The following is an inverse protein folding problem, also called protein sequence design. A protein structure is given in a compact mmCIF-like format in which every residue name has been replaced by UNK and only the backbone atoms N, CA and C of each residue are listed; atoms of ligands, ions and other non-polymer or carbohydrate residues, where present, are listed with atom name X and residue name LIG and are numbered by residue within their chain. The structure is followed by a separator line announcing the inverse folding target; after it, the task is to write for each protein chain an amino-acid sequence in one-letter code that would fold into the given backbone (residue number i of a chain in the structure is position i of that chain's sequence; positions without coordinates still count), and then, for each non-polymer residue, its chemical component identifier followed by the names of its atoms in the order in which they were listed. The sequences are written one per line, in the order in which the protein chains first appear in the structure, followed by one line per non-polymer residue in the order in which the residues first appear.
data_IF_517655943609
#
_entry.id   IF_517655943609
#
_cell.length_a   1.000
_cell.length_b   1.000
_cell.length_c   1.000
_cell.angle_alpha   90.00
_cell.angle_beta   90.00
_cell.angle_gamma   90.00
#
_symmetry.space_group_name_H-M   'P 1'
#
loop_
_entity.id
_entity.type
_entity.pdbx_description
1 polymer ?
#
# COMPACT_ATOMS: atom_id res chain seq x y z
N UNK A 1 4.92 18.36 3.78
CA UNK A 1 4.56 16.91 4.42
C UNK A 1 4.34 17.35 5.87
N UNK A 2 3.07 16.89 6.55
CA UNK A 2 2.89 16.53 8.05
C UNK A 2 4.08 16.11 8.42
N UNK A 3 4.21 16.12 9.74
CA UNK A 3 5.49 15.17 10.14
C UNK A 3 5.16 13.54 9.89
N UNK A 4 3.41 13.26 10.23
CA UNK A 4 3.24 12.14 10.22
C UNK A 4 3.22 11.47 8.33
N UNK A 5 3.20 12.12 7.70
CA UNK A 5 3.49 12.21 6.49
C UNK A 5 5.35 11.50 6.03
N UNK A 6 6.09 12.17 6.54
CA UNK A 6 7.31 11.66 6.75
C UNK A 6 7.72 10.64 7.63
N UNK A 7 6.90 10.71 8.48
CA UNK A 7 7.02 9.00 9.30
C UNK A 7 6.37 7.95 8.59
N UNK A 8 5.50 7.86 7.72
CA UNK A 8 4.84 7.17 6.76
C UNK A 8 5.97 6.70 5.86
N UNK A 9 6.84 7.60 5.19
CA UNK A 9 8.07 7.58 4.13
C UNK A 9 8.70 6.54 4.85
N UNK A 10 9.33 7.07 5.98
CA UNK A 10 10.71 6.13 6.62
C UNK A 10 9.96 5.04 6.83
N UNK A 11 9.17 4.73 7.54
CA UNK A 11 8.46 3.27 7.45
C UNK A 11 8.53 2.19 6.23
N UNK A 12 7.34 2.64 5.41
CA UNK A 12 8.06 2.05 3.85
C UNK A 12 9.31 2.09 3.66
N UNK A 13 10.16 2.64 3.59
CA UNK A 13 11.66 2.48 3.69
C UNK A 13 12.13 1.31 4.72
N UNK A 14 12.06 1.33 5.51
CA UNK A 14 12.38 0.34 6.87
C UNK A 14 11.66 -1.10 6.39
N UNK A 15 10.73 -1.13 6.10
CA UNK A 15 9.60 -2.21 5.93
C UNK A 15 10.62 -2.27 3.95
N UNK A 16 10.95 -2.00 3.69
CA UNK A 16 11.37 -2.54 2.12
C UNK A 16 12.51 -3.43 2.26
N UNK A 17 13.58 -2.37 3.46
CA UNK A 17 14.76 -2.82 3.43
C UNK A 17 14.89 -4.33 4.28
N UNK A 18 13.87 -4.61 5.19
CA UNK A 18 13.47 -5.76 5.78
C UNK A 18 12.49 -6.94 4.91
N UNK A 19 12.19 -6.61 3.79
CA UNK A 19 11.69 -7.30 3.10
C UNK A 19 10.19 -7.42 3.13
N UNK A 20 9.81 -6.75 3.98
CA UNK A 20 8.43 -6.28 4.60
C UNK A 20 7.38 -5.65 3.09
N UNK A 21 6.87 -6.11 2.96
CA UNK A 21 5.74 -5.90 1.86
C UNK A 21 4.39 -5.97 2.48
N UNK A 22 3.25 -4.91 1.49
CA UNK A 22 1.88 -4.63 1.92
C UNK A 22 1.09 -6.30 1.46
N UNK A 23 1.38 -6.71 1.06
CA UNK A 23 0.78 -8.48 0.62
C UNK A 23 0.77 -9.33 1.48
N UNK A 24 2.08 -8.97 2.10
CA UNK A 24 2.32 -10.28 2.55
C UNK A 24 1.82 -10.35 4.28
N UNK A 25 0.77 -10.87 4.68
CA UNK A 25 -0.19 -11.13 5.99
C UNK A 25 0.66 -11.68 6.78
N UNK A 26 1.81 -12.35 6.83
CA UNK A 26 2.29 -12.77 7.95
C UNK A 26 3.19 -11.40 8.83
N UNK A 27 3.76 -10.23 7.98
CA UNK A 27 4.04 -9.28 8.86
C UNK A 27 2.98 -8.31 9.63
N UNK A 28 1.81 -8.47 9.57
CA UNK A 28 0.41 -8.05 9.74
C UNK A 28 0.71 -7.28 11.59
N UNK A 29 1.35 -8.28 12.35
CA UNK A 29 2.04 -8.36 13.99
C UNK A 29 3.15 -7.52 13.50
N UNK A 30 3.89 -6.84 12.53
CA UNK A 30 4.97 -6.62 12.83
C UNK A 30 4.84 -4.79 13.10
N UNK A 31 5.79 -4.53 14.02
CA UNK A 31 5.28 -2.80 14.69
C UNK A 31 5.02 -1.93 13.77
N UNK A 32 6.14 -1.57 12.64
CA UNK A 32 6.01 -1.13 11.70
C UNK A 32 5.01 -0.90 10.65
N UNK A 33 4.52 -2.43 10.24
CA UNK A 33 3.22 -2.85 9.68
C UNK A 33 2.04 -1.66 10.62
N UNK A 34 1.79 -2.57 11.54
CA UNK A 34 0.54 -1.79 12.85
C UNK A 34 0.84 -0.40 12.26
N UNK A 35 2.15 0.21 12.19
CA UNK A 35 2.00 1.67 12.33
C UNK A 35 2.00 2.44 11.23
N UNK A 36 1.89 1.77 10.19
CA UNK A 36 1.55 1.99 9.00
C UNK A 36 0.01 1.97 8.89
N UNK A 37 -0.73 0.97 9.08
CA UNK A 37 -2.01 1.04 9.14
C UNK A 37 -2.56 2.25 10.12
N UNK A 38 -2.11 2.43 11.41
CA UNK A 38 -2.41 3.73 12.25
C UNK A 38 -2.91 4.81 11.30
N UNK A 39 -1.20 5.40 10.67
CA UNK A 39 -0.99 6.55 9.74
C UNK A 39 -2.00 6.48 9.00
N UNK A 40 -2.35 5.23 8.24
CA UNK A 40 -3.25 5.91 6.88
C UNK A 40 -5.03 5.46 7.88
N UNK A 41 -5.18 5.17 8.58
CA UNK A 41 -6.25 5.27 9.15
C UNK A 41 -6.40 6.77 9.96
N UNK A 42 -5.81 6.84 10.55
CA UNK A 42 -5.36 8.96 11.01
C UNK A 42 -5.85 9.49 9.43
N UNK A 43 -5.41 8.85 8.12
CA UNK A 43 -5.80 10.02 6.75
C UNK A 43 -6.91 9.95 7.09
N UNK A 44 -7.48 8.79 7.15
CA UNK A 44 -8.93 8.74 6.49
C UNK A 44 -10.12 9.12 7.49
N UNK A 45 -9.64 8.53 8.68
CA UNK A 45 -10.65 9.74 10.00
C UNK A 45 -10.75 10.83 9.87
N UNK A 46 -9.95 11.74 9.38
CA UNK A 46 -9.91 13.14 8.51
C UNK A 46 -10.40 13.45 7.52
N UNK A 47 -10.82 12.85 6.84
CA UNK A 47 -11.23 12.86 5.36
C UNK A 47 -10.31 13.01 4.65
N UNK A 48 -9.03 13.16 4.94
CA UNK A 48 -7.49 13.39 3.92
C UNK A 48 -7.73 12.21 3.07
N UNK A 49 -8.35 11.08 2.71
CA UNK A 49 -7.77 10.41 1.72
C UNK A 49 -6.84 11.08 0.13
N UNK A 50 -7.59 11.89 -0.06
CA UNK A 50 -6.98 12.89 -1.16
C UNK A 50 -5.38 13.50 -0.56
N UNK A 51 -5.40 13.65 0.11
CA UNK A 51 -3.66 13.97 0.72
C UNK A 51 -3.35 12.78 0.56
N UNK A 52 -3.48 11.58 1.23
CA UNK A 52 -3.06 10.23 1.22
C UNK A 52 -2.33 9.63 -0.12
N UNK A 53 -3.18 9.73 -1.03
CA UNK A 53 -3.09 9.49 -2.43
C UNK A 53 -2.28 10.11 -2.85
N UNK A 54 -1.74 11.60 -2.55
CA UNK A 54 -0.30 11.72 -3.40
C UNK A 54 1.09 11.06 -2.57
N UNK A 55 1.09 10.15 -2.16
CA UNK A 55 1.99 9.33 -2.02
C UNK A 55 2.20 8.26 -3.26
N UNK A 56 1.33 8.18 -3.88
CA UNK A 56 1.58 7.78 -5.33
C UNK A 56 2.40 8.23 -6.11
N UNK A 57 2.74 9.13 -6.62
CA UNK A 57 4.27 9.40 -6.76
C UNK A 57 5.08 9.21 -6.11
N UNK A 58 5.47 8.49 -5.21
CA UNK A 58 6.75 8.23 -4.63
C UNK A 58 6.57 6.30 -5.07
N UNK A 59 7.58 6.48 -6.21
CA UNK A 59 7.75 4.56 -6.68
C UNK A 59 9.29 4.44 -5.73
N UNK A 60 9.64 5.09 -4.86
CA UNK A 60 10.67 4.29 -4.23
C UNK A 60 10.49 3.63 -3.40
N UNK A 61 11.36 2.66 -2.48
CA UNK A 61 10.58 1.89 -1.24
C UNK A 61 9.20 1.08 -1.42
N UNK A 62 8.40 1.02 -2.56
CA UNK A 62 7.26 0.57 -2.57
C UNK A 62 6.56 1.41 -1.81
N UNK A 63 6.51 2.40 -2.02
CA UNK A 63 5.63 3.52 -1.15
C UNK A 63 4.20 3.64 -2.01
N UNK A 64 4.01 4.12 -3.07
CA UNK A 64 2.76 3.92 -3.84
C UNK A 64 2.45 2.90 -4.10
N UNK A 65 2.64 1.26 -3.60
CA UNK A 65 1.98 0.18 -3.33
C UNK A 65 1.52 0.16 -2.14
N UNK A 66 2.17 0.35 -1.45
CA UNK A 66 1.63 0.40 0.50
C UNK A 66 0.17 1.57 0.33
N UNK A 67 0.66 2.23 -0.40
CA UNK A 67 -0.45 3.57 -0.78
C UNK A 67 -1.20 3.26 -0.70
N UNK A 68 -1.72 2.31 -2.40
CA UNK A 68 -2.66 1.26 -2.76
C UNK A 68 -3.57 0.63 -1.90
N UNK A 69 -2.63 -0.46 -1.45
CA UNK A 69 -3.01 -1.52 -0.44
C UNK A 69 -3.76 -0.57 0.74
N UNK A 70 -3.25 0.31 1.64
CA UNK A 70 -3.93 0.73 2.39
C UNK A 70 -5.69 1.32 1.90
N UNK A 71 -5.19 2.36 1.09
CA UNK A 71 -6.36 2.76 0.32
C UNK A 71 -7.47 1.86 0.23
N UNK A 72 -7.28 0.55 -0.85
CA UNK A 72 -8.09 -0.35 -0.39
C UNK A 72 -8.97 -1.41 0.69
N UNK A 73 -7.87 -1.43 1.76
CA UNK A 73 -8.16 -1.98 2.59
C UNK A 73 -8.80 -1.39 3.78
N UNK A 74 -8.43 -0.05 3.75
CA UNK A 74 -8.92 0.78 4.80
C UNK A 74 -9.61 2.33 4.79
N UNK A 75 -9.81 2.69 3.33
CA UNK A 75 -9.88 3.96 3.04
C UNK A 75 -11.61 3.85 2.52
N UNK A 76 -11.73 3.40 1.94
CA UNK A 76 -13.16 2.71 1.35
C UNK A 76 -13.25 3.90 0.10
N UNK A 77 -12.40 3.91 -0.93
CA UNK A 77 -12.22 4.54 -2.23
C UNK A 77 -13.54 4.27 -2.59
N UNK A 78 -13.89 5.68 -3.81
CA UNK A 78 -14.48 5.54 -4.78
C UNK A 78 -14.59 4.43 -5.97
N UNK A 79 -14.80 4.33 -6.59
CA UNK A 79 -14.63 3.48 -7.94
C UNK A 79 -12.94 4.00 -8.61
N UNK A 80 -13.08 4.76 -8.95
CA UNK A 80 -12.04 5.43 -9.62
C UNK A 80 -10.86 5.72 -9.26
N UNK A 81 -10.77 6.09 -8.05
CA UNK A 81 -9.48 5.59 -6.88
C UNK A 81 -9.30 4.31 -6.39
N UNK A 82 -10.40 3.49 -6.19
CA UNK A 82 -10.55 2.29 -6.48
C UNK A 82 -9.49 1.09 -7.34
N UNK A 83 -10.19 1.87 -8.96
CA UNK A 83 -9.24 1.63 -9.96
C UNK A 83 -8.30 1.74 -10.30
N UNK A 84 -7.44 2.94 -9.66
CA UNK A 84 -6.30 3.67 -9.95
C UNK A 84 -5.14 2.36 -8.45
N UNK A 85 -5.88 2.65 -7.78
CA UNK A 85 -5.01 1.27 -6.52
C UNK A 85 -4.55 0.24 -7.49
N UNK A 86 -5.92 -0.73 -7.90
CA UNK A 86 -5.52 -1.60 -8.40
C UNK A 86 -4.33 -1.45 -9.54
N UNK A 87 -4.52 -0.76 -10.48
CA UNK A 87 -3.63 -0.65 -11.68
C UNK A 87 -2.46 -0.21 -10.66
N UNK A 88 -1.73 0.40 -9.99
CA UNK A 88 -0.74 0.31 -9.03
C UNK A 88 -0.36 -1.20 -9.21
N UNK A 89 -1.27 -1.81 -8.12
CA UNK A 89 -0.57 -2.96 -7.21
C UNK A 89 -0.68 -4.34 -8.71
N UNK A 90 -1.44 -3.78 -9.69
CA UNK A 90 -1.25 -4.80 -11.03
C UNK A 90 0.43 -4.59 -11.79
N UNK A 91 0.64 -3.19 -11.71
CA UNK A 91 2.24 -3.07 -12.12
C UNK A 91 3.33 -3.64 -11.23
N UNK A 92 3.00 -4.38 -10.51
CA UNK A 92 4.23 -4.87 -9.30
C UNK A 92 3.80 -6.64 -9.63
N UNK A 93 2.58 -7.24 -9.92
CA UNK A 93 2.79 -8.48 -10.47
C UNK A 93 3.77 -8.95 -11.57
N UNK A 94 4.20 -7.76 -12.22
CA UNK A 94 5.22 -8.46 -13.17
C UNK A 94 6.46 -7.66 -12.90
N UNK A 95 6.35 -7.25 -11.95
CA UNK A 95 8.00 -6.74 -10.82
C UNK A 95 8.95 -7.68 -11.11
N UNK A 96 10.61 -7.70 -11.00
CA UNK A 96 11.51 -8.49 -11.43
C UNK A 96 11.83 -9.42 -9.93
N UNK A 97 11.26 -8.38 -9.09
CA UNK A 97 11.21 -9.63 -7.62
C UNK A 97 10.17 -10.61 -8.00
N UNK A 98 10.51 -12.01 -8.16
CA UNK A 98 9.64 -12.86 -8.47
C UNK A 98 8.68 -13.39 -7.03
N UNK A 99 9.23 -12.94 -5.97
CA UNK A 99 8.27 -12.78 -4.73
C UNK A 99 7.51 -12.23 -4.18
N UNK A 100 7.77 -10.86 -4.75
CA UNK A 100 6.87 -9.56 -4.92
C UNK A 100 5.49 -10.11 -5.98
N UNK A 101 5.97 -10.10 -6.94
CA UNK A 101 5.22 -10.20 -8.25
C UNK A 101 4.15 -11.43 -7.45
N UNK A 102 4.59 -12.55 -6.77
CA UNK A 102 3.70 -13.67 -6.89
C UNK A 102 2.83 -13.29 -5.47
N UNK A 103 3.33 -12.38 -4.75
CA UNK A 103 2.51 -11.69 -3.34
C UNK A 103 1.18 -10.63 -3.91
N UNK A 104 2.00 -10.10 -5.03
CA UNK A 104 0.42 -9.15 -5.42
C UNK A 104 -0.23 -9.45 -6.56
N UNK A 105 0.02 -10.91 -6.82
CA UNK A 105 -0.92 -11.67 -7.74
C UNK A 105 -1.75 -12.48 -7.08
N UNK A 106 -1.16 -13.15 -6.10
CA UNK A 106 -2.48 -13.49 -5.10
C UNK A 106 -3.23 -13.11 -4.36
N UNK A 107 -2.55 -11.68 -3.50
CA UNK A 107 -3.31 -10.75 -2.99
C UNK A 107 -5.11 -10.13 -3.93
N UNK A 108 -4.30 -9.56 -5.21
CA UNK A 108 -5.69 -9.33 -6.16
C UNK A 108 -6.42 -10.47 -6.64
N UNK A 109 -6.27 -11.63 -6.95
CA UNK A 109 -6.72 -12.80 -6.63
C UNK A 109 -7.92 -13.07 -5.59
N UNK A 110 -7.19 -13.29 -4.27
CA UNK A 110 -7.99 -13.31 -3.03
C UNK A 110 -9.02 -12.35 -2.60
N UNK A 111 -8.63 -10.76 -3.35
CA UNK A 111 -9.68 -9.94 -2.90
C UNK A 111 -10.62 -9.70 -4.65
N UNK A 112 -10.77 -10.83 -5.75
CA UNK A 112 -11.29 -10.55 -6.24
C UNK A 112 -11.17 -9.67 -7.46
N UNK A 113 -9.84 -8.71 -7.39
CA UNK A 113 -9.50 -7.95 -8.25
C UNK A 113 -8.98 -8.28 -10.06
N UNK A 114 -8.63 -9.63 -9.51
CA UNK A 114 -8.03 -9.92 -11.27
C UNK A 114 -9.07 -10.82 -11.63
N UNK A 115 -9.19 -10.55 -12.92
CA UNK A 115 -10.27 -11.19 -13.97
C UNK A 115 -9.13 -11.67 -14.79
N UNK A 116 -9.50 -12.55 -15.05
CA UNK A 116 -8.33 -13.23 -16.15
C UNK A 116 -9.63 -13.28 -17.58
#
# INVERSE_FOLDING_TARGET
MSNIGTEYLFLCRDNYLRGITPSNNQNYSNPNYVRIIEIAQEYFAGSKIDEYKNFFQEYQYLVNLWTAHMILEHGNPDSELKAECIEIIMRYTNSHSTELANQEKQWLLNNRYFIQ
#
